data_IF_739325947694
#
_entry.id   IF_739325947694
#
_cell.length_a   1.000
_cell.length_b   1.000
_cell.length_c   1.000
_cell.angle_alpha   90.00
_cell.angle_beta   90.00
_cell.angle_gamma   90.00
#
_symmetry.space_group_name_H-M   'P 1'
#
loop_
_entity.id
_entity.type
_entity.pdbx_description
1 polymer ?
#
# COMPACT_ATOMS: atom_id res chain seq x y z
N UNK A 1 -53.41 -19.64 22.20
CA UNK A 1 -52.17 -18.57 23.01
C UNK A 1 -52.04 -17.51 22.56
N UNK A 2 -52.84 -16.39 23.07
CA UNK A 2 -52.29 -15.10 22.53
C UNK A 2 -51.42 -14.28 23.49
N UNK A 3 -50.18 -14.73 22.88
CA UNK A 3 -49.66 -13.73 23.20
C UNK A 3 -49.46 -12.04 23.72
N UNK A 4 -50.02 -11.74 24.48
CA UNK A 4 -50.03 -10.52 24.84
C UNK A 4 -48.55 -9.56 25.77
N UNK A 5 -47.71 -9.16 24.56
CA UNK A 5 -46.53 -8.50 24.69
C UNK A 5 -47.32 -7.12 25.50
N UNK A 6 -46.49 -6.52 26.78
CA UNK A 6 -46.96 -5.45 27.53
C UNK A 6 -46.07 -4.31 26.29
N UNK A 7 -46.18 -3.35 25.71
CA UNK A 7 -45.71 -2.21 25.79
C UNK A 7 -44.39 -2.28 25.89
N UNK A 8 -43.89 -1.63 27.27
CA UNK A 8 -42.91 -2.18 27.95
C UNK A 8 -41.83 -2.96 27.23
N UNK A 9 -42.14 -4.00 26.65
CA UNK A 9 -41.55 -5.20 26.07
C UNK A 9 -41.16 -4.92 24.92
N UNK A 10 -42.42 -4.67 24.09
CA UNK A 10 -42.02 -3.88 22.82
C UNK A 10 -41.42 -3.11 22.19
N UNK A 11 -41.25 -2.01 22.74
CA UNK A 11 -40.39 -0.62 22.68
C UNK A 11 -38.63 -1.21 22.89
N UNK A 12 -38.02 -2.11 23.57
CA UNK A 12 -36.69 -1.92 23.94
C UNK A 12 -36.55 -3.21 22.49
N UNK A 13 -37.03 -4.25 22.20
CA UNK A 13 -37.10 -5.22 20.84
C UNK A 13 -36.90 -4.43 19.82
N UNK A 14 -38.00 -3.05 19.57
CA UNK A 14 -38.02 -2.23 18.36
C UNK A 14 -36.72 -1.43 18.42
N UNK A 15 -36.29 -1.16 19.61
CA UNK A 15 -35.27 -0.22 19.65
C UNK A 15 -34.06 -0.82 19.35
N UNK A 16 -33.45 -2.23 19.82
CA UNK A 16 -32.34 -3.19 19.13
C UNK A 16 -32.25 -3.42 17.60
N UNK A 17 -33.29 -3.48 16.96
CA UNK A 17 -33.53 -3.88 15.68
C UNK A 17 -33.47 -2.61 14.90
N UNK A 18 -33.64 -1.36 15.56
CA UNK A 18 -33.18 -0.30 14.70
C UNK A 18 -31.87 0.01 15.51
N UNK A 19 -31.45 0.00 16.19
CA UNK A 19 -30.21 -0.29 16.10
C UNK A 19 -29.13 -1.05 15.28
N UNK A 20 -29.76 -2.30 15.22
CA UNK A 20 -29.30 -2.86 14.33
C UNK A 20 -29.18 -2.82 12.84
N UNK A 21 -29.95 -2.30 12.70
CA UNK A 21 -30.23 -1.54 10.96
C UNK A 21 -29.51 -0.60 11.10
N UNK A 22 -29.32 0.79 11.98
CA UNK A 22 -28.65 1.86 12.04
C UNK A 22 -26.85 1.33 11.66
N UNK A 23 -26.64 0.28 12.43
CA UNK A 23 -25.61 0.33 12.26
C UNK A 23 -24.58 -1.18 11.10
N UNK A 24 -26.01 -1.52 10.60
CA UNK A 24 -25.77 -2.70 9.11
C UNK A 24 -25.40 -1.29 8.25
N UNK A 25 -26.50 -0.24 8.06
CA UNK A 25 -26.49 0.54 7.17
C UNK A 25 -24.99 1.62 7.13
N UNK A 26 -24.84 1.74 8.65
CA UNK A 26 -23.20 2.71 8.82
C UNK A 26 -22.53 2.02 8.20
N UNK A 27 -22.01 1.12 8.69
CA UNK A 27 -21.50 -0.53 7.90
C UNK A 27 -21.57 -0.25 6.61
N UNK A 28 -22.36 -0.54 6.01
CA UNK A 28 -22.72 -0.19 4.08
C UNK A 28 -21.68 1.07 3.66
N UNK A 29 -22.27 1.85 4.44
CA UNK A 29 -22.27 3.34 3.83
C UNK A 29 -20.72 3.92 4.32
N UNK A 30 -20.16 3.76 5.70
CA UNK A 30 -18.59 3.96 5.81
C UNK A 30 -17.79 3.03 5.24
N UNK A 31 -18.14 1.91 4.75
CA UNK A 31 -16.96 1.06 3.78
C UNK A 31 -16.09 0.68 4.96
N UNK A 32 -15.53 1.13 5.66
CA UNK A 32 -14.17 1.10 6.57
C UNK A 32 -13.96 -0.21 6.85
N UNK A 33 -12.28 -0.89 7.21
CA UNK A 33 -12.15 -2.12 7.37
C UNK A 33 -12.12 -2.23 8.93
N UNK A 34 -12.48 -3.10 9.60
CA UNK A 34 -11.87 -2.99 10.77
C UNK A 34 -10.57 -3.44 11.02
N UNK A 35 -10.39 -2.69 12.55
CA UNK A 35 -9.16 -2.98 13.18
C UNK A 35 -8.57 -3.99 12.79
N UNK A 36 -9.02 -5.32 12.62
CA UNK A 36 -8.45 -6.36 12.72
C UNK A 36 -8.24 -7.04 11.03
N UNK A 37 -9.21 -6.18 10.69
CA UNK A 37 -8.74 -5.71 9.05
C UNK A 37 -7.19 -5.08 9.39
N UNK A 38 -7.49 -3.98 9.06
CA UNK A 38 -6.07 -3.57 8.82
C UNK A 38 -4.82 -3.83 9.87
N UNK A 39 -5.04 -4.55 10.57
CA UNK A 39 -3.63 -5.26 11.13
C UNK A 39 -3.33 -6.25 10.30
N UNK A 40 -4.76 -7.25 10.05
CA UNK A 40 -4.14 -8.37 9.13
C UNK A 40 -3.21 -7.70 7.84
N UNK A 41 -4.03 -7.16 6.71
CA UNK A 41 -3.20 -6.33 5.87
C UNK A 41 -1.76 -5.90 6.01
N UNK A 42 -2.28 -4.44 7.10
CA UNK A 42 -0.42 -4.29 7.35
C UNK A 42 0.40 -5.19 8.07
N UNK A 43 -0.15 -6.67 8.49
CA UNK A 43 1.07 -7.52 8.74
C UNK A 43 1.65 -8.18 7.59
N UNK A 44 0.48 -8.48 6.99
CA UNK A 44 0.90 -8.87 5.31
C UNK A 44 2.03 -8.08 4.55
N UNK A 45 1.35 -6.48 4.84
CA UNK A 45 2.32 -5.85 4.01
C UNK A 45 3.85 -5.88 4.20
N UNK A 46 3.89 -5.77 5.16
CA UNK A 46 5.16 -5.57 6.42
C UNK A 46 6.11 -6.91 6.15
N UNK A 47 5.15 -7.85 6.25
CA UNK A 47 6.36 -9.25 5.82
C UNK A 47 6.64 -9.47 4.28
N UNK A 48 6.05 -8.56 3.22
CA UNK A 48 6.66 -8.49 2.19
C UNK A 48 7.61 -7.24 1.78
N UNK A 49 7.73 -6.42 3.11
CA UNK A 49 8.85 -4.99 2.68
C UNK A 49 10.46 -5.70 3.24
N UNK A 50 11.40 -4.87 2.77
CA UNK A 50 12.87 -5.24 3.09
C UNK A 50 13.06 -4.99 4.43
N UNK A 51 13.89 -5.70 4.83
CA UNK A 51 14.38 -5.72 6.31
C UNK A 51 14.73 -4.16 6.92
N UNK A 52 15.37 -3.13 5.58
CA UNK A 52 16.30 -2.47 5.80
C UNK A 52 15.32 -0.99 5.77
N UNK A 53 14.01 -1.37 5.46
CA UNK A 53 12.92 -0.38 5.27
C UNK A 53 12.84 0.53 7.05
N UNK A 54 13.15 0.16 8.00
CA UNK A 54 13.01 0.22 9.16
C UNK A 54 14.41 1.62 9.86
N UNK A 55 14.80 1.68 8.26
CA UNK A 55 16.55 2.69 8.62
C UNK A 55 15.47 4.31 8.34
N UNK A 56 14.80 4.10 7.09
CA UNK A 56 14.01 5.07 6.49
C UNK A 56 12.73 5.81 6.95
N UNK A 57 12.64 5.56 8.21
CA UNK A 57 11.71 6.04 9.26
C UNK A 57 12.34 6.92 10.16
N UNK A 58 11.47 7.91 10.15
CA UNK A 58 12.03 8.93 11.69
C UNK A 58 11.80 8.49 12.83
N UNK A 59 12.82 8.70 14.26
CA UNK A 59 12.14 8.24 15.18
C UNK A 59 11.16 10.32 16.03
N UNK A 60 10.36 9.59 16.53
CA UNK A 60 9.43 10.58 17.09
C UNK A 60 9.06 10.44 18.87
N UNK A 61 9.46 11.05 19.68
CA UNK A 61 8.80 10.97 21.01
C UNK A 61 7.53 10.83 21.37
N UNK A 62 6.73 11.06 20.07
CA UNK A 62 5.18 10.88 19.62
C UNK A 62 4.93 9.49 19.48
N UNK A 63 3.96 9.19 19.79
CA UNK A 63 3.21 7.96 19.34
C UNK A 63 2.48 8.06 17.60
N UNK A 64 3.45 8.33 16.66
CA UNK A 64 3.19 9.14 15.47
C UNK A 64 3.15 7.61 14.64
N UNK A 65 2.99 7.91 13.33
CA UNK A 65 2.77 6.57 12.07
C UNK A 65 4.61 5.94 11.90
N UNK A 66 5.22 6.65 11.56
CA UNK A 66 6.79 7.07 11.93
C UNK A 66 7.51 5.81 13.26
N UNK A 67 7.09 6.18 13.82
CA UNK A 67 8.03 5.62 15.61
C UNK A 67 6.66 4.40 15.94
N UNK A 68 5.65 4.46 15.78
CA UNK A 68 5.01 3.07 15.49
C UNK A 68 5.26 1.90 15.15
N UNK A 69 5.80 2.72 13.84
CA UNK A 69 5.87 1.57 12.57
C UNK A 69 7.02 0.97 12.96
N UNK A 70 8.47 1.95 13.22
CA UNK A 70 10.20 1.75 13.33
C UNK A 70 10.16 0.70 14.83
N UNK A 71 9.13 1.00 15.39
CA UNK A 71 9.46 0.36 17.09
C UNK A 71 8.96 -1.10 16.74
N UNK A 72 7.65 -1.57 16.12
CA UNK A 72 7.25 -2.94 15.52
C UNK A 72 8.59 -3.58 14.48
N UNK A 73 8.86 -3.06 13.69
CA UNK A 73 9.99 -3.35 12.80
C UNK A 73 11.18 -3.74 13.33
N UNK A 74 11.34 -3.10 14.71
CA UNK A 74 12.51 -3.66 15.66
C UNK A 74 12.29 -4.93 16.56
N UNK A 75 10.94 -5.02 16.89
CA UNK A 75 11.16 -5.53 18.01
C UNK A 75 10.24 -6.80 17.80
N UNK A 76 9.29 -6.19 16.45
CA UNK A 76 8.17 -7.58 16.89
C UNK A 76 6.47 -7.29 17.60
N UNK A 77 6.88 -6.27 18.32
CA UNK A 77 5.81 -5.69 19.43
C UNK A 77 4.18 -5.49 18.73
N UNK A 78 3.49 -6.49 19.17
CA UNK A 78 2.63 -6.98 18.53
C UNK A 78 1.47 -5.58 19.45
N UNK A 79 2.03 -4.92 20.55
CA UNK A 79 1.25 -3.72 21.13
C UNK A 79 1.78 -2.84 19.53
N UNK A 80 2.89 -2.58 19.62
CA UNK A 80 3.05 -1.53 18.33
C UNK A 80 1.91 -1.56 17.11
N UNK A 81 2.01 -2.98 16.75
CA UNK A 81 1.21 -3.31 15.45
C UNK A 81 -0.35 -2.86 15.62
N UNK A 82 -0.77 -3.03 17.01
CA UNK A 82 -2.13 -2.80 17.41
C UNK A 82 -2.78 -1.39 17.00
N UNK A 83 -1.59 -0.59 17.97
CA UNK A 83 -1.73 0.78 17.82
C UNK A 83 -1.70 1.35 16.61
N UNK A 84 -0.50 1.09 15.44
CA UNK A 84 -0.22 1.55 14.06
C UNK A 84 -1.99 1.17 13.48
N UNK A 85 -2.26 -0.12 13.53
CA UNK A 85 -3.70 -0.21 13.28
C UNK A 85 -4.75 0.50 13.25
N UNK A 86 -4.87 0.74 14.62
CA UNK A 86 -5.97 1.95 15.54
C UNK A 86 -5.69 3.01 14.83
N UNK A 87 -4.59 3.40 14.65
CA UNK A 87 -3.75 4.67 14.08
C UNK A 87 -3.97 5.28 12.27
N UNK A 88 -3.99 4.17 11.86
CA UNK A 88 -4.24 4.10 10.19
C UNK A 88 -5.68 3.81 10.55
N UNK A 89 -6.80 3.26 10.79
CA UNK A 89 -7.83 3.36 11.00
C UNK A 89 -8.73 4.37 11.25
N UNK A 90 -8.08 4.93 11.94
CA UNK A 90 -8.23 6.92 12.58
C UNK A 90 -8.67 7.87 11.36
N UNK A 91 -7.58 7.36 10.39
CA UNK A 91 -7.58 8.39 9.40
C UNK A 91 -8.17 7.87 8.21
N UNK A 92 -8.62 7.03 8.26
CA UNK A 92 -9.82 6.80 6.95
C UNK A 92 -11.30 7.09 7.30
N UNK A 93 -11.20 6.87 5.64
CA UNK A 93 -12.52 7.66 5.32
C UNK A 93 -13.22 6.51 4.56
N UNK A 94 -12.91 6.23 3.49
CA UNK A 94 -13.38 4.72 3.17
C UNK A 94 -12.47 3.75 1.73
N UNK A 95 -12.68 2.55 2.27
CA UNK A 95 -11.71 1.10 1.67
C UNK A 95 -11.99 0.32 1.20
N UNK A 96 -13.33 0.14 1.29
CA UNK A 96 -14.06 -1.33 0.73
C UNK A 96 -14.28 -1.45 -0.33
N UNK A 97 -15.03 0.06 -0.79
CA UNK A 97 -15.26 -0.06 -2.50
C UNK A 97 -14.09 0.94 -2.91
N UNK A 98 -13.10 1.35 -2.45
CA UNK A 98 -11.82 1.99 -3.15
C UNK A 98 -11.39 1.69 -3.93
N UNK A 99 -10.78 2.27 -5.04
CA UNK A 99 -9.86 1.80 -6.24
C UNK A 99 -8.68 0.31 -6.22
N UNK A 100 -8.27 0.64 -4.58
CA UNK A 100 -7.11 -0.59 -3.79
C UNK A 100 -7.83 -1.47 -3.62
N UNK A 101 -6.70 -2.81 -4.14
CA UNK A 101 -7.00 -4.08 -3.26
C UNK A 101 -6.79 -3.94 -1.43
N UNK A 102 -7.38 -4.33 -0.73
CA UNK A 102 -7.85 -4.68 0.47
C UNK A 102 -6.24 -4.14 1.10
N UNK A 103 -5.50 -4.85 0.91
CA UNK A 103 -3.54 -4.74 1.57
C UNK A 103 -3.10 -3.82 0.50
N UNK A 104 -3.35 -3.19 -1.00
CA UNK A 104 -3.24 -2.00 -1.69
C UNK A 104 -3.47 -1.21 -0.85
N UNK A 105 -4.66 -0.70 -0.38
CA UNK A 105 -5.27 0.29 -0.04
C UNK A 105 -4.79 0.69 1.47
N UNK A 106 -4.50 -0.48 2.59
CA UNK A 106 -3.36 0.18 3.47
C UNK A 106 -2.47 0.47 3.54
N UNK A 107 -1.71 0.20 2.85
CA UNK A 107 -0.13 -0.14 2.16
C UNK A 107 -0.02 1.88 1.75
N UNK A 108 -0.88 1.73 0.80
CA UNK A 108 -1.41 3.45 0.33
C UNK A 108 -1.40 4.27 1.25
N UNK A 109 -2.35 4.26 2.25
CA UNK A 109 -2.37 4.96 3.32
C UNK A 109 -1.36 4.63 4.75
N UNK A 110 -0.68 3.83 4.68
CA UNK A 110 0.53 3.89 5.39
C UNK A 110 1.36 4.56 4.91
N UNK A 111 2.25 4.65 3.93
CA UNK A 111 2.75 5.46 2.87
C UNK A 111 2.54 6.87 2.61
N UNK A 112 1.08 6.93 2.79
CA UNK A 112 0.56 8.28 2.61
C UNK A 112 1.24 9.30 3.96
N UNK A 113 1.09 8.78 5.46
CA UNK A 113 0.91 8.60 6.59
C UNK A 113 2.63 8.89 6.61
N UNK A 114 3.11 7.90 6.32
CA UNK A 114 4.91 7.91 6.80
C UNK A 114 5.40 9.72 5.73
N UNK A 115 4.78 9.66 4.33
CA UNK A 115 5.34 10.69 3.68
C UNK A 115 4.71 12.13 4.39
N UNK A 116 3.95 12.22 4.94
CA UNK A 116 2.97 13.57 5.49
C UNK A 116 3.60 13.43 6.58
N UNK A 117 3.87 12.79 7.49
CA UNK A 117 4.90 12.68 8.56
C UNK A 117 6.01 13.56 8.68
N UNK A 118 6.52 13.17 7.78
CA UNK A 118 8.92 13.30 7.47
C UNK A 118 8.47 14.15 6.46
N UNK A 119 7.70 14.91 5.84
CA UNK A 119 7.22 16.70 5.31
C UNK A 119 6.51 17.65 6.16
N UNK A 120 5.55 17.01 7.25
CA UNK A 120 5.38 17.84 7.81
C UNK A 120 4.10 18.59 7.35
N UNK A 121 3.32 18.01 6.37
CA UNK A 121 2.19 18.00 5.07
C UNK A 121 0.85 16.76 5.60
N UNK A 122 -0.31 17.54 5.52
CA UNK A 122 -1.23 16.77 5.12
C UNK A 122 -1.32 15.55 4.57
N UNK A 123 -1.70 14.49 4.50
CA UNK A 123 -1.82 13.18 3.76
C UNK A 123 -2.34 13.82 2.15
N UNK A 124 -1.55 13.66 1.19
CA UNK A 124 -2.20 13.78 -0.05
C UNK A 124 -1.55 12.61 -1.23
N UNK A 125 -2.25 12.84 -2.38
CA UNK A 125 -1.77 12.27 -3.36
C UNK A 125 -0.11 12.29 -3.76
N UNK A 126 0.11 14.14 -3.87
CA UNK A 126 1.08 14.26 -4.08
C UNK A 126 1.79 15.58 -3.41
N UNK A 127 2.77 15.03 -2.96
CA UNK A 127 3.49 16.40 -2.11
C UNK A 127 4.70 17.32 -2.85
N UNK A 128 4.21 18.12 -2.03
CA UNK A 128 5.16 19.62 -3.28
C UNK A 128 5.99 20.14 -1.57
N UNK A 129 7.39 20.28 -1.91
CA UNK A 129 8.09 20.86 -1.23
C UNK A 129 9.26 21.82 -2.15
N UNK A 130 9.83 22.26 -1.11
CA UNK A 130 10.52 23.49 -1.95
C UNK A 130 12.30 23.08 -2.38
N UNK A 131 12.87 23.66 -2.50
CA UNK A 131 14.28 23.20 -2.91
C UNK A 131 15.59 23.27 -1.48
N UNK A 132 14.96 23.78 -0.77
CA UNK A 132 15.89 23.61 0.50
C UNK A 132 15.27 22.48 1.34
N UNK A 133 13.79 22.14 1.28
CA UNK A 133 13.39 20.85 1.95
C UNK A 133 14.46 19.69 0.87
N UNK A 134 14.50 19.61 -0.87
CA UNK A 134 14.74 18.71 -0.90
C UNK A 134 16.73 18.50 -0.77
N UNK A 135 17.36 19.32 -0.55
CA UNK A 135 18.47 19.42 -0.57
C UNK A 135 19.09 18.70 1.04
N UNK A 136 18.27 18.27 1.99
CA UNK A 136 17.60 17.74 3.12
C UNK A 136 17.09 16.66 3.36
N UNK A 137 16.47 15.93 2.31
CA UNK A 137 15.58 14.79 2.37
C UNK A 137 16.44 13.70 3.11
N UNK A 138 17.48 13.44 2.74
CA UNK A 138 18.26 12.37 3.48
C UNK A 138 18.39 12.26 4.85
N UNK A 139 18.47 13.49 5.38
CA UNK A 139 18.13 13.63 6.85
C UNK A 139 16.61 14.34 7.30
N UNK A 140 15.55 14.60 6.76
CA UNK A 140 14.08 14.93 7.29
C UNK A 140 13.49 14.35 6.48
N UNK A 141 13.43 14.04 5.59
CA UNK A 141 12.55 13.20 4.89
C UNK A 141 12.99 11.32 4.19
N UNK A 142 13.84 10.96 4.92
CA UNK A 142 14.95 9.54 4.17
C UNK A 142 13.84 8.50 3.79
N UNK A 143 12.93 8.04 3.90
CA UNK A 143 11.77 7.75 3.03
C UNK A 143 11.66 8.48 1.86
N UNK A 144 11.13 9.28 1.92
CA UNK A 144 10.75 10.56 0.65
C UNK A 144 11.97 10.12 -0.77
N UNK A 145 13.30 10.70 0.02
CA UNK A 145 14.22 9.96 -0.79
C UNK A 145 14.59 8.93 -1.39
N UNK A 146 14.10 7.86 -0.82
CA UNK A 146 14.95 6.87 -1.31
C UNK A 146 13.33 5.82 -2.12
N UNK A 147 12.13 6.27 -1.62
CA UNK A 147 10.99 5.15 -2.16
C UNK A 147 10.11 6.40 -3.15
N UNK A 148 10.41 7.39 -3.16
CA UNK A 148 9.51 8.32 -3.94
C UNK A 148 10.47 8.49 -5.30
N UNK A 149 9.06 9.03 -6.39
CA UNK A 149 9.66 9.72 -7.74
C UNK A 149 9.69 10.91 -7.33
N UNK A 150 11.06 11.62 -7.47
CA UNK A 150 10.69 13.10 -7.49
C UNK A 150 10.57 13.96 -8.79
N UNK A 151 10.12 14.95 -8.62
CA UNK A 151 9.75 15.60 -9.69
C UNK A 151 10.74 17.12 -9.59
N UNK A 152 11.37 17.48 -10.45
CA UNK A 152 11.78 19.32 -10.51
C UNK A 152 11.02 19.78 -11.27
N UNK A 153 9.89 20.72 -11.13
CA UNK A 153 9.39 22.35 -11.03
C UNK A 153 10.23 23.18 -11.13
N UNK A 154 9.71 24.15 -11.94
CA UNK A 154 9.97 25.75 -11.88
C UNK A 154 10.53 26.24 -10.75
N UNK A 155 9.71 26.05 -9.98
CA UNK A 155 10.40 26.43 -8.60
C UNK A 155 9.97 25.86 -7.26
N UNK A 156 9.65 24.49 -7.42
CA UNK A 156 9.59 23.59 -5.90
C UNK A 156 9.93 21.77 -7.12
N UNK A 157 9.51 20.86 -6.15
CA UNK A 157 9.46 19.51 -6.44
C UNK A 157 8.47 19.01 -5.26
N UNK A 158 8.34 17.64 -6.60
CA UNK A 158 7.04 16.99 -6.48
C UNK A 158 7.70 15.77 -6.28
N UNK A 159 7.64 15.28 -5.07
CA UNK A 159 7.39 13.75 -4.57
C UNK A 159 5.78 12.98 -5.03
N UNK A 160 6.29 11.61 -5.97
CA UNK A 160 4.92 11.10 -6.15
C UNK A 160 5.41 9.47 -5.51
N UNK A 161 4.30 9.08 -4.84
CA UNK A 161 4.38 7.98 -4.43
C UNK A 161 3.58 7.06 -5.68
N UNK A 162 4.15 5.77 -5.96
CA UNK A 162 3.95 4.79 -6.80
C UNK A 162 2.49 4.09 -6.37
N UNK A 163 1.36 3.57 -7.36
CA UNK A 163 0.00 3.31 -7.22
C UNK A 163 -0.16 2.76 -8.89
N UNK A 164 -0.33 1.27 -8.89
CA UNK A 164 -0.55 0.65 -9.72
C UNK A 164 -1.84 0.49 -10.43
N UNK A 165 -2.29 1.26 -11.65
CA UNK A 165 -3.72 0.66 -12.13
C UNK A 165 -3.76 0.14 -13.50
N UNK A 166 -4.76 -0.56 -13.45
CA UNK A 166 -5.20 -1.29 -14.34
C UNK A 166 -3.96 -2.24 -15.55
N UNK A 167 -3.13 -2.63 -14.84
CA UNK A 167 -2.18 -3.86 -16.20
C UNK A 167 -2.59 -5.03 -15.74
N UNK A 168 -2.88 -5.78 -17.20
CA UNK A 168 -2.73 -6.81 -17.63
C UNK A 168 -1.35 -7.34 -16.89
N UNK A 169 -0.73 -7.08 -16.93
CA UNK A 169 1.29 -7.30 -16.48
C UNK A 169 1.46 -6.18 -15.98
N UNK A 170 3.23 -7.15 -15.11
CA UNK A 170 3.71 -6.12 -14.16
C UNK A 170 4.43 -4.99 -14.35
N UNK A 171 5.19 -5.63 -15.44
CA UNK A 171 6.47 -4.65 -16.45
C UNK A 171 5.57 -3.31 -16.61
N UNK A 172 4.42 -3.90 -17.58
CA UNK A 172 3.55 -2.67 -17.95
C UNK A 172 2.87 -2.35 -16.89
N UNK A 173 2.70 -2.47 -15.59
CA UNK A 173 2.37 -1.62 -14.33
C UNK A 173 2.86 -0.29 -14.14
N UNK A 174 4.62 -0.61 -13.86
CA UNK A 174 5.36 0.31 -13.17
C UNK A 174 5.63 1.67 -14.40
N UNK A 175 5.91 0.51 -15.64
CA UNK A 175 6.16 1.30 -17.17
C UNK A 175 5.01 2.75 -17.35
N UNK A 176 3.65 1.96 -17.37
CA UNK A 176 2.67 2.65 -17.51
C UNK A 176 2.40 4.30 -17.14
N UNK A 177 2.43 3.50 -15.34
CA UNK A 177 2.53 5.02 -14.43
C UNK A 177 3.69 6.01 -14.67
N UNK A 178 5.43 5.37 -14.59
CA UNK A 178 6.33 6.26 -14.78
C UNK A 178 6.13 6.69 -16.02
N UNK A 179 6.29 6.02 -17.28
CA UNK A 179 5.95 6.93 -18.99
C UNK A 179 4.67 7.51 -19.24
N UNK A 180 3.65 7.42 -18.24
CA UNK A 180 2.67 7.86 -18.71
C UNK A 180 2.84 9.57 -17.55
N UNK A 181 3.51 9.58 -16.84
CA UNK A 181 3.79 10.84 -15.86
C UNK A 181 5.15 11.36 -16.39
N UNK A 182 6.11 10.82 -16.61
CA UNK A 182 7.15 11.55 -17.53
C UNK A 182 7.00 12.21 -19.08
N UNK A 183 6.06 11.09 -19.56
CA UNK A 183 5.40 12.05 -21.11
C UNK A 183 4.53 13.27 -20.38
N UNK A 184 3.69 12.87 -19.38
CA UNK A 184 2.95 14.34 -19.21
C UNK A 184 4.01 15.40 -18.78
N UNK A 185 4.95 15.13 -17.97
CA UNK A 185 5.63 16.48 -17.34
C UNK A 185 6.91 16.84 -18.30
N UNK A 186 7.24 15.91 -19.44
CA UNK A 186 7.54 16.29 -20.41
C UNK A 186 6.85 17.40 -21.61
N UNK A 187 5.01 16.91 -22.04
CA UNK A 187 4.75 18.05 -22.50
C UNK A 187 4.42 19.24 -21.71
N UNK A 188 4.57 19.76 -20.18
CA UNK A 188 4.73 20.47 -19.95
C UNK A 188 6.13 21.25 -19.66
N UNK A 189 6.64 20.60 -20.14
CA UNK A 189 8.38 21.63 -20.32
C UNK A 189 9.71 20.83 -19.39
N UNK A 190 9.11 19.88 -18.75
CA UNK A 190 10.13 19.15 -18.23
C UNK A 190 11.24 18.39 -18.77
N UNK A 191 12.28 18.58 -18.46
CA UNK A 191 13.32 18.10 -18.99
C UNK A 191 13.77 16.55 -18.25
N UNK A 192 14.29 15.77 -18.84
CA UNK A 192 14.63 14.11 -18.45
C UNK A 192 15.61 14.27 -17.13
N UNK A 193 16.29 15.48 -17.05
CA UNK A 193 17.40 15.61 -15.83
C UNK A 193 16.42 15.89 -14.23
N UNK A 194 14.81 16.53 -14.69
CA UNK A 194 14.20 16.86 -13.75
C UNK A 194 13.82 15.91 -12.74
N UNK A 195 13.82 14.41 -13.01
CA UNK A 195 13.48 13.71 -12.80
C UNK A 195 14.68 12.47 -11.79
N UNK A 196 14.58 12.72 -11.04
CA UNK A 196 14.85 11.54 -9.83
C UNK A 196 14.06 10.36 -9.11
N UNK A 197 14.74 9.10 -9.71
CA UNK A 197 14.47 7.83 -9.98
C UNK A 197 14.50 7.59 -8.54
N UNK A 198 14.01 6.51 -7.72
CA UNK A 198 14.11 6.13 -5.97
C UNK A 198 15.07 4.99 -6.63
N UNK A 199 15.44 4.57 -5.11
CA UNK A 199 16.20 2.94 -5.34
C UNK A 199 15.46 2.24 -5.19
N UNK A 200 14.10 2.09 -4.61
CA UNK A 200 12.91 1.49 -3.76
C UNK A 200 11.95 1.87 -4.41
N UNK A 201 10.85 0.89 -4.38
CA UNK A 201 9.91 1.46 -4.88
C UNK A 201 8.38 0.27 -4.27
N UNK A 202 7.81 0.53 -3.48
CA UNK A 202 6.74 0.37 -3.23
C UNK A 202 5.22 0.55 -3.90
N UNK A 203 4.59 -0.44 -4.56
CA UNK A 203 3.31 0.18 -5.36
C UNK A 203 2.23 -1.04 -5.05
N UNK A 204 1.39 -0.34 -4.37
CA UNK A 204 -0.18 -0.70 -3.99
C UNK A 204 -0.62 -1.08 -4.94
N UNK A 205 -1.47 -1.78 -5.37
CA UNK A 205 -2.37 -2.18 -6.71
C UNK A 205 -3.83 -1.81 -6.47
N UNK A 206 -4.04 -1.26 -7.20
CA UNK A 206 -5.91 -1.27 -7.80
C UNK A 206 -6.60 -2.88 -7.74
N UNK A 207 -8.01 -2.79 -7.47
CA UNK A 207 -8.51 -3.36 -7.90
C UNK A 207 -8.73 -3.78 -9.28
N UNK A 208 -9.02 -5.16 -10.35
CA UNK A 208 -9.00 -5.54 -11.59
C UNK A 208 -10.62 -5.97 -11.35
N UNK A 209 -11.40 -4.82 -12.10
CA UNK A 209 -12.69 -5.30 -12.06
C UNK A 209 -13.29 -6.19 -12.96
N UNK A 210 -12.40 -6.10 -13.55
CA UNK A 210 -12.80 -7.29 -14.98
C UNK A 210 -11.84 -8.09 -15.43
N UNK A 211 -10.98 -8.58 -14.72
CA UNK A 211 -9.99 -9.71 -15.18
C UNK A 211 -8.91 -10.26 -13.87
N UNK A 212 -7.72 -11.16 -14.78
CA UNK A 212 -6.77 -12.05 -13.62
C UNK A 212 -5.52 -11.01 -13.95
N UNK A 213 -4.98 -10.54 -13.37
CA UNK A 213 -3.81 -10.59 -13.17
C UNK A 213 -2.86 -11.70 -13.45
N UNK A 214 -2.27 -11.80 -15.04
CA UNK A 214 -1.74 -12.76 -15.36
C UNK A 214 -0.14 -12.55 -15.19
N UNK A 215 0.44 -13.61 -14.17
CA UNK A 215 1.63 -13.54 -13.98
C UNK A 215 2.56 -14.53 -14.48
N UNK A 216 3.27 -14.03 -15.65
CA UNK A 216 4.12 -15.47 -16.38
C UNK A 216 5.83 -15.10 -15.46
N UNK A 217 5.83 -15.89 -14.40
CA UNK A 217 7.24 -16.21 -13.93
C UNK A 217 7.99 -17.17 -14.88
N UNK A 218 7.92 -17.30 -15.65
CA UNK A 218 8.83 -18.55 -16.58
C UNK A 218 10.29 -17.63 -17.00
N UNK A 219 11.32 -18.44 -16.21
CA UNK A 219 12.43 -17.80 -16.23
C UNK A 219 13.32 -16.61 -14.82
N UNK A 220 14.45 -17.20 -13.90
CA UNK A 220 14.71 -15.83 -13.83
C UNK A 220 15.00 -14.72 -14.02
N UNK A 221 14.71 -13.99 -15.02
CA UNK A 221 14.52 -13.21 -16.12
C UNK A 221 12.66 -11.85 -15.75
N UNK A 222 12.05 -12.80 -15.11
CA UNK A 222 10.79 -12.24 -15.19
C UNK A 222 10.60 -11.37 -13.63
N UNK A 223 11.66 -11.34 -13.19
CA UNK A 223 11.65 -10.35 -11.52
C UNK A 223 12.19 -9.39 -11.57
N UNK A 224 12.45 -8.63 -13.09
CA UNK A 224 13.70 -7.52 -13.57
C UNK A 224 12.33 -6.70 -14.15
N UNK A 225 11.65 -5.31 -13.90
CA UNK A 225 11.31 -4.58 -14.57
C UNK A 225 12.47 -3.66 -14.98
N UNK A 226 12.11 -3.32 -16.12
CA UNK A 226 13.25 -2.14 -17.36
C UNK A 226 12.45 -1.37 -17.55
N UNK A 227 12.48 -0.23 -17.02
CA UNK A 227 12.52 0.96 -17.80
C UNK A 227 13.30 2.03 -18.77
N UNK A 228 13.22 3.07 -19.80
CA UNK A 228 14.18 3.48 -20.33
C UNK A 228 15.42 3.80 -19.34
N UNK A 229 15.04 3.85 -18.17
CA UNK A 229 16.55 4.87 -17.19
C UNK A 229 16.92 4.17 -16.64
N UNK A 230 16.28 3.14 -15.70
CA UNK A 230 16.17 2.28 -15.12
C UNK A 230 15.93 0.87 -14.87
N UNK A 231 16.25 -0.43 -14.57
CA UNK A 231 16.47 -1.59 -13.94
C UNK A 231 16.37 -2.14 -12.70
N UNK A 232 14.71 -2.44 -12.70
CA UNK A 232 14.51 -2.81 -10.92
C UNK A 232 14.15 -3.74 -10.66
N UNK A 233 14.56 -5.18 -9.59
CA UNK A 233 14.01 -6.09 -9.37
C UNK A 233 13.21 -6.53 -8.31
N UNK A 234 12.23 -7.52 -8.47
CA UNK A 234 11.18 -7.76 -7.53
C UNK A 234 11.96 -8.39 -6.13
N UNK A 235 11.57 -7.65 -5.24
CA UNK A 235 12.50 -8.34 -4.06
C UNK A 235 11.12 -9.00 -2.79
N UNK A 236 9.86 -8.30 -3.18
CA UNK A 236 8.68 -8.76 -2.60
C UNK A 236 7.36 -8.70 -3.04
N UNK A 237 6.31 -9.08 -2.86
CA UNK A 237 4.60 -9.28 -3.18
C UNK A 237 4.03 -9.68 -2.18
N UNK A 238 3.05 -9.07 -2.27
CA UNK A 238 1.81 -9.41 -1.70
C UNK A 238 0.47 -10.37 -2.59
N UNK A 239 0.35 -11.53 -2.55
CA UNK A 239 -0.65 -11.93 -3.71
C UNK A 239 -1.66 -12.90 -2.91
N UNK A 240 -3.04 -12.79 -3.95
CA UNK A 240 -3.79 -13.22 -3.53
C UNK A 240 -4.06 -14.81 -3.71
N UNK A 241 -3.91 -15.69 -2.49
CA UNK A 241 -4.27 -16.99 -2.40
C UNK A 241 -5.71 -17.18 -2.43
N UNK A 242 -6.41 -17.99 -3.59
CA UNK A 242 -7.62 -18.21 -3.59
C UNK A 242 -7.30 -20.04 -3.78
N UNK A 243 -7.96 -20.68 -3.15
CA UNK A 243 -7.91 -21.85 -3.47
C UNK A 243 -9.48 -22.66 -3.04
N UNK A 244 -9.83 -23.83 -3.17
CA UNK A 244 -11.03 -24.44 -2.76
C UNK A 244 -11.18 -24.21 -1.32
N UNK A 245 -10.39 -24.35 -0.49
CA UNK A 245 -10.82 -24.02 1.06
C UNK A 245 -10.05 -22.92 1.92
N UNK A 246 -9.54 -22.16 1.09
CA UNK A 246 -8.72 -20.93 1.44
C UNK A 246 -8.41 -19.35 0.78
N UNK A 247 -9.50 -18.75 0.98
CA UNK A 247 -9.10 -17.27 0.55
C UNK A 247 -8.21 -16.03 1.58
N UNK A 248 -7.55 -15.98 0.97
CA UNK A 248 -6.56 -15.09 1.70
C UNK A 248 -5.43 -14.39 0.82
N UNK A 249 -4.42 -13.21 1.11
CA UNK A 249 -3.90 -12.43 1.07
C UNK A 249 -2.34 -12.82 1.81
N UNK A 250 -1.16 -13.59 0.97
CA UNK A 250 0.04 -14.17 1.17
C UNK A 250 1.17 -13.23 0.62
N UNK A 251 2.11 -13.27 1.56
CA UNK A 251 3.14 -12.48 1.14
C UNK A 251 4.32 -13.22 0.74
N UNK A 252 5.65 -12.93 -0.01
CA UNK A 252 6.75 -13.18 -0.26
C UNK A 252 7.67 -12.68 -0.32
N UNK A 253 8.48 -12.87 -0.19
CA UNK A 253 10.03 -12.05 -0.25
C UNK A 253 10.20 -11.39 1.21
N UNK A 254 10.75 -10.06 0.67
CA UNK A 254 10.92 -9.06 1.51
C UNK A 254 12.52 -8.44 1.07
N UNK A 255 13.39 -9.02 1.27
CA UNK A 255 15.12 -8.75 1.15
C UNK A 255 14.93 -9.24 -0.84
N UNK A 256 14.59 -10.83 -0.47
CA UNK A 256 14.47 -11.28 -2.11
C UNK A 256 13.28 -12.24 -2.27
N UNK A 257 12.95 -12.86 -3.10
CA UNK A 257 12.12 -13.60 -3.48
C UNK A 257 13.03 -15.57 -3.60
N UNK A 258 12.90 -16.05 -2.99
CA UNK A 258 13.67 -17.43 -3.22
C UNK A 258 13.04 -18.46 -4.10
N UNK A 259 13.87 -19.44 -4.31
CA UNK A 259 13.20 -20.09 -5.86
C UNK A 259 12.14 -21.08 -5.08
N UNK A 260 11.93 -21.58 -3.58
CA UNK A 260 10.90 -22.17 -3.32
C UNK A 260 9.90 -21.18 -3.18
N UNK A 261 9.64 -19.67 -2.85
CA UNK A 261 8.52 -19.00 -3.10
C UNK A 261 8.24 -18.79 -4.30
N UNK A 262 8.94 -18.63 -5.53
CA UNK A 262 9.09 -18.73 -6.78
C UNK A 262 8.04 -20.03 -7.31
N UNK A 263 8.49 -21.12 -6.99
CA UNK A 263 7.95 -22.12 -7.00
C UNK A 263 6.60 -22.35 -6.75
N UNK A 264 5.80 -22.17 -5.00
CA UNK A 264 4.78 -21.80 -4.49
C UNK A 264 4.09 -20.80 -5.44
N UNK A 265 4.30 -19.33 -5.91
CA UNK A 265 3.81 -18.40 -6.43
C UNK A 265 3.46 -19.08 -7.95
N UNK A 266 3.72 -19.55 -8.89
CA UNK A 266 4.09 -20.43 -10.34
C UNK A 266 2.67 -21.17 -9.73
N UNK A 267 2.80 -22.07 -8.60
CA UNK A 267 1.31 -22.96 -8.41
C UNK A 267 0.16 -21.53 -7.99
N UNK A 268 0.05 -21.19 -7.53
CA UNK A 268 -0.65 -20.28 -6.83
C UNK A 268 -1.48 -19.30 -8.13
N UNK A 269 -0.79 -19.13 -9.47
CA UNK A 269 -0.81 -18.44 -10.31
C UNK A 269 -1.76 -19.50 -11.69
N UNK A 270 -1.21 -20.59 -11.63
CA UNK A 270 -2.28 -21.17 -12.44
C UNK A 270 -4.17 -22.05 -11.85
N UNK A 271 -4.14 -22.05 -10.73
CA UNK A 271 -5.34 -22.41 -9.98
C UNK A 271 -6.34 -21.07 -9.58
N UNK A 272 -5.81 -19.57 -9.99
CA UNK A 272 -6.61 -19.15 -9.58
C UNK A 272 -6.51 -17.27 -9.78
N UNK A 273 -7.62 -16.34 -10.09
CA UNK A 273 -7.61 -14.95 -10.85
C UNK A 273 -6.99 -14.56 -9.67
N UNK A 274 -5.57 -14.79 -9.47
CA UNK A 274 -5.15 -14.16 -8.18
C UNK A 274 -4.46 -12.50 -8.32
N UNK A 275 -5.17 -11.69 -7.64
CA UNK A 275 -4.65 -10.58 -7.15
C UNK A 275 -3.56 -10.43 -6.40
N UNK A 276 -3.13 -9.10 -7.38
CA UNK A 276 -1.72 -8.34 -6.88
C UNK A 276 -2.20 -7.20 -5.36
N UNK A 277 -1.80 -7.84 -4.34
CA UNK A 277 -2.29 -6.60 -3.38
C UNK A 277 -0.78 -5.43 -3.68
N UNK A 278 0.42 -5.69 -3.07
CA UNK A 278 1.65 -4.81 -3.40
C UNK A 278 2.50 -5.32 -4.18
N UNK A 279 3.32 -4.61 -4.54
CA UNK A 279 4.68 -5.13 -4.83
C UNK A 279 5.98 -4.00 -4.23
N UNK A 280 7.19 -4.53 -3.67
CA UNK A 280 7.99 -4.21 -3.59
C UNK A 280 9.52 -4.61 -4.44
N UNK A 281 9.92 -2.97 -5.13
CA UNK A 281 11.03 -3.13 -6.14
C UNK A 281 12.41 -2.76 -5.46
N UNK A 282 13.30 -3.36 -5.96
CA UNK A 282 15.16 -2.62 -5.45
C UNK A 282 15.18 -2.21 -7.06
N UNK A 283 15.85 -1.13 -6.83
CA UNK A 283 17.02 -0.47 -8.27
C UNK A 283 18.05 -1.96 -8.63
N UNK A 284 18.51 -1.99 -9.52
CA UNK A 284 19.74 -2.80 -9.73
C UNK A 284 20.35 -1.62 -10.06
N UNK A 285 21.69 -2.02 -9.89
CA UNK A 285 23.36 -0.80 -10.08
C UNK A 285 23.75 -1.73 -11.06
#
# INVERSE_FOLDING_TARGET
MTFKFSLGEIIPIVACVIVGIVYIAYKMLTRRLTEKEVKKYLKINLSAISSDFKNYLLDSSESNCNSLLKNYLNDNSESNLTSLASFLKSKQNCWRNGDFTLPGSVMDDLIKQIISEQLNTPPKQKFTFDEETYQNLEKTAPFVKKFCFIIKLDTNYEAVRFAAEHPTDLSFSFLDNTVCLVQNMKSKGADIQDFYYPDKIIMPFHKYVFGIYKYNFSGQRSLIINTDACSYKIIGMVLENEGIFKSGYESFGGDRISNEELNRIGKLIHKTKGYVGALMLEKIK
#
